data_IF_757429468949
#
_entry.id   IF_757429468949
#
_cell.length_a   1.000
_cell.length_b   1.000
_cell.length_c   1.000
_cell.angle_alpha   90.00
_cell.angle_beta   90.00
_cell.angle_gamma   90.00
#
_symmetry.space_group_name_H-M   'P 1'
#
loop_
_entity.id
_entity.type
_entity.pdbx_description
1 polymer ?
#
# COMPACT_ATOMS: atom_id res chain seq x y z
N UNK A 1 -4.63 -8.77 13.75
CA UNK A 1 -4.38 -9.30 12.93
C UNK A 1 -5.55 -8.37 11.85
N UNK A 2 -5.92 -7.14 11.78
CA UNK A 2 -6.26 -6.09 11.05
C UNK A 2 -6.57 -7.28 9.78
N UNK A 3 -7.54 -8.26 9.33
CA UNK A 3 -8.24 -8.47 8.22
C UNK A 3 -8.01 -7.37 7.24
N UNK A 4 -7.31 -6.83 6.62
CA UNK A 4 -7.01 -6.05 5.16
C UNK A 4 -8.30 -6.86 4.50
N UNK A 5 -9.45 -6.16 4.13
CA UNK A 5 -10.45 -6.45 3.35
C UNK A 5 -9.59 -6.78 1.95
N UNK A 6 -10.59 -8.32 1.49
CA UNK A 6 -9.85 -8.58 0.49
C UNK A 6 -9.84 -7.26 -0.69
N UNK A 7 -10.26 -6.42 -1.15
CA UNK A 7 -10.55 -5.57 -1.74
C UNK A 7 -9.03 -4.53 -1.04
N UNK A 8 -8.36 -4.58 0.21
CA UNK A 8 -7.03 -3.32 0.01
C UNK A 8 -5.64 -4.53 -0.36
N UNK A 9 -6.42 -5.53 -0.39
CA UNK A 9 -5.09 -6.46 -1.36
C UNK A 9 -5.02 -6.17 -2.67
N UNK A 10 -6.12 -6.15 -3.34
CA UNK A 10 -6.01 -6.00 -4.87
C UNK A 10 -5.55 -4.16 -5.13
N UNK A 11 -6.24 -3.22 -4.40
CA UNK A 11 -5.27 -2.21 -4.35
C UNK A 11 -3.99 -1.83 -4.08
N UNK A 12 -3.53 -2.66 -3.32
CA UNK A 12 -2.09 -2.84 -2.77
C UNK A 12 -1.53 -3.59 -4.02
N UNK A 13 -2.09 -4.96 -4.70
CA UNK A 13 -1.74 -5.26 -5.43
C UNK A 13 -1.87 -4.28 -7.01
N UNK A 14 -2.61 -3.92 -7.07
CA UNK A 14 -2.60 -2.65 -8.35
C UNK A 14 -0.98 -1.68 -7.91
N UNK A 15 -1.32 -1.10 -7.05
CA UNK A 15 -0.01 -0.44 -6.40
C UNK A 15 1.20 -0.79 -6.89
N UNK A 16 1.37 -2.00 -6.20
CA UNK A 16 2.84 -3.01 -6.71
C UNK A 16 3.42 -3.16 -8.20
N UNK A 17 2.10 -3.40 -8.91
CA UNK A 17 2.07 -3.78 -10.20
C UNK A 17 2.52 -2.31 -11.71
N UNK A 18 1.74 -1.35 -11.31
CA UNK A 18 1.59 0.27 -11.20
C UNK A 18 3.19 0.67 -11.23
N UNK A 19 3.78 0.46 -10.11
CA UNK A 19 4.75 1.31 -9.52
C UNK A 19 6.04 0.25 -9.87
N UNK A 20 6.14 -0.52 -10.42
CA UNK A 20 6.83 -1.60 -10.62
C UNK A 20 7.66 -1.98 -9.21
N UNK A 21 6.86 -2.09 -8.28
CA UNK A 21 7.45 -2.64 -6.48
C UNK A 21 8.14 -4.04 -6.26
N UNK A 22 9.18 -4.22 -6.89
CA UNK A 22 10.55 -5.62 -6.70
C UNK A 22 10.00 -6.39 -4.80
N UNK A 23 9.84 -5.01 -4.26
CA UNK A 23 9.92 -5.66 -2.89
C UNK A 23 9.10 -4.31 -1.69
N UNK A 24 8.34 -4.87 -1.13
CA UNK A 24 7.77 -4.19 -0.38
C UNK A 24 8.25 -4.76 1.56
N UNK A 25 8.17 -3.76 2.22
CA UNK A 25 8.94 -3.90 3.04
C UNK A 25 7.17 -3.26 4.52
N UNK A 26 7.33 -3.96 5.49
CA UNK A 26 6.33 -3.43 6.50
C UNK A 26 7.34 -2.23 7.23
N UNK A 27 6.26 -1.36 7.42
CA UNK A 27 7.29 0.09 7.94
C UNK A 27 7.57 0.11 9.29
N UNK A 28 7.64 -0.77 9.66
CA UNK A 28 7.86 -0.93 11.63
C UNK A 28 9.77 -1.62 11.23
N UNK A 29 10.15 -2.00 10.24
CA UNK A 29 11.08 -2.98 9.71
C UNK A 29 11.99 -1.96 8.70
N UNK A 30 11.30 -0.81 8.74
CA UNK A 30 11.80 0.35 8.18
C UNK A 30 13.05 1.38 8.77
N UNK A 31 14.16 1.63 8.84
CA UNK A 31 14.88 2.55 9.51
C UNK A 31 15.09 3.63 8.82
N UNK A 32 14.73 3.59 7.25
CA UNK A 32 15.39 5.12 6.90
C UNK A 32 14.48 4.67 5.39
N UNK A 33 13.29 5.23 4.29
CA UNK A 33 12.94 5.66 3.42
C UNK A 33 12.72 6.93 2.74
N UNK A 34 12.57 6.99 1.53
CA UNK A 34 12.39 8.57 1.34
C UNK A 34 10.94 8.21 0.85
N UNK A 35 10.24 9.59 0.96
CA UNK A 35 8.72 9.85 0.99
C UNK A 35 8.06 8.97 0.00
N UNK A 36 9.15 9.16 -1.36
CA UNK A 36 8.65 8.37 -2.84
C UNK A 36 8.22 6.81 -2.79
N UNK A 37 9.05 6.29 -1.83
CA UNK A 37 8.96 4.92 -1.82
C UNK A 37 7.90 4.57 -0.08
N UNK A 38 7.28 5.06 0.05
CA UNK A 38 6.04 5.34 1.07
C UNK A 38 4.43 4.94 0.13
N UNK A 39 4.20 4.29 0.05
CA UNK A 39 3.02 3.80 -0.49
C UNK A 39 1.54 3.79 0.23
N UNK A 40 1.91 3.82 1.78
CA UNK A 40 0.74 3.89 2.60
C UNK A 40 -0.15 5.02 2.18
N UNK A 41 -0.18 6.58 2.17
CA UNK A 41 -0.35 7.13 1.46
C UNK A 41 -1.29 7.04 0.67
N UNK A 42 -0.53 6.23 -0.47
CA UNK A 42 -1.12 6.12 -1.62
C UNK A 42 -2.16 4.98 -2.05
N UNK A 43 -1.83 3.85 -1.05
CA UNK A 43 -2.73 3.03 -0.89
C UNK A 43 -4.21 3.32 -0.05
N UNK A 44 -4.06 4.32 0.71
CA UNK A 44 -5.11 4.89 1.81
C UNK A 44 -6.02 5.97 0.61
N UNK A 45 -5.43 6.58 -0.17
CA UNK A 45 -5.79 7.87 -1.11
C UNK A 45 -6.85 6.39 -1.91
N UNK A 46 -6.49 5.58 -2.20
CA UNK A 46 -7.02 4.76 -3.45
C UNK A 46 -8.21 3.49 -3.02
N UNK A 47 -8.15 3.26 -2.03
CA UNK A 47 -9.15 2.63 -1.35
C UNK A 47 -10.64 3.83 -0.91
N UNK A 48 -9.94 4.87 -0.07
CA UNK A 48 -11.18 5.97 -0.55
C UNK A 48 -11.45 6.08 -1.53
N UNK A 49 -10.91 6.43 -2.57
CA UNK A 49 -11.33 6.60 -3.60
C UNK A 49 -12.21 5.34 -4.04
N UNK A 50 -12.40 4.52 -3.62
CA UNK A 50 -13.39 3.42 -3.87
C UNK A 50 -13.88 2.83 -2.87
N UNK A 51 -14.15 3.71 -1.92
CA UNK A 51 -15.42 3.58 -0.95
C UNK A 51 -15.21 2.72 -0.06
N UNK A 52 -14.16 1.94 0.13
CA UNK A 52 -13.68 1.44 0.79
C UNK A 52 -13.07 1.44 2.47
N UNK A 53 -14.12 1.66 3.38
CA UNK A 53 -14.00 1.98 4.72
C UNK A 53 -13.96 0.97 5.65
#
# INVERSE_FOLDING_TARGET
MQELAPQAQEVLREIIETDQIGLLLQQQAVIHADLGYNITAKVSDKMNQLGIE
#
